data_IF_325635433061
#
_entry.id   IF_325635433061
#
_cell.length_a   1.000
_cell.length_b   1.000
_cell.length_c   1.000
_cell.angle_alpha   90.00
_cell.angle_beta   90.00
_cell.angle_gamma   90.00
#
_symmetry.space_group_name_H-M   'P 1'
#
loop_
_entity.id
_entity.type
_entity.pdbx_description
1 polymer ?
#
# COMPACT_ATOMS: atom_id res chain seq x y z
N UNK A 1 -12.18 3.52 7.69
CA UNK A 1 -12.47 3.67 8.82
C UNK A 1 -11.21 3.96 8.54
N UNK A 2 -10.25 6.10 9.25
CA UNK A 2 -8.79 5.71 8.83
C UNK A 2 -7.99 5.69 10.35
N UNK A 3 -7.46 4.50 10.04
CA UNK A 3 -6.62 4.30 10.87
C UNK A 3 -5.01 5.34 11.15
N UNK A 4 -5.14 5.97 12.52
CA UNK A 4 -3.46 6.64 12.78
C UNK A 4 -2.40 5.64 11.69
N UNK A 5 -1.40 6.29 11.96
CA UNK A 5 -0.06 5.54 11.61
C UNK A 5 0.18 5.00 13.36
N UNK A 6 0.15 5.34 14.23
CA UNK A 6 0.45 4.78 15.88
C UNK A 6 -0.61 3.50 15.71
N UNK A 7 -1.47 4.31 15.57
CA UNK A 7 -2.53 2.58 16.01
C UNK A 7 -2.74 1.92 15.06
N UNK A 8 -1.73 1.79 13.64
CA UNK A 8 -1.77 0.87 12.91
C UNK A 8 -0.42 -0.12 12.63
N UNK A 9 0.62 0.57 13.46
CA UNK A 9 2.01 0.15 13.81
C UNK A 9 1.19 -0.84 15.34
N UNK A 10 0.76 -0.41 16.16
CA UNK A 10 0.27 -0.76 17.44
C UNK A 10 -0.56 -2.22 17.09
N UNK A 11 -1.86 -2.10 16.25
CA UNK A 11 -2.63 -2.87 15.98
C UNK A 11 -1.41 -4.34 15.22
N UNK A 12 -0.46 -3.85 14.06
CA UNK A 12 0.32 -4.51 13.41
C UNK A 12 1.09 -5.46 14.43
N UNK A 13 2.37 -4.90 15.61
CA UNK A 13 2.44 -5.54 16.15
C UNK A 13 1.91 -6.70 17.06
N UNK A 14 0.34 -6.07 17.66
CA UNK A 14 -0.18 -7.19 18.47
C UNK A 14 -0.46 -8.08 17.42
N UNK A 15 -1.15 -8.18 16.06
CA UNK A 15 -1.38 -8.94 14.73
C UNK A 15 -0.31 -9.87 14.94
N UNK A 16 1.35 -9.87 14.67
CA UNK A 16 1.87 -10.70 14.67
C UNK A 16 2.31 -11.63 15.81
N UNK A 17 1.90 -10.81 16.99
CA UNK A 17 2.18 -12.12 18.30
C UNK A 17 0.62 -12.89 18.09
N UNK A 18 -0.45 -12.72 17.35
CA UNK A 18 -1.63 -13.07 17.77
C UNK A 18 -1.40 -14.05 16.78
N UNK A 19 -0.58 -14.72 15.90
CA UNK A 19 -0.64 -15.43 14.66
C UNK A 19 -2.17 -15.35 13.29
N UNK A 20 -2.36 -13.70 13.25
CA UNK A 20 -3.07 -13.42 12.32
C UNK A 20 -2.00 -13.58 10.82
N UNK A 21 -2.33 -15.07 10.41
CA UNK A 21 -1.12 -15.62 9.34
C UNK A 21 -1.77 -16.82 9.36
N UNK A 22 -2.40 -17.48 9.80
CA UNK A 22 -2.99 -18.55 9.90
C UNK A 22 -3.13 -19.07 8.77
N UNK A 23 -4.80 -18.26 7.99
CA UNK A 23 -5.12 -18.25 6.31
C UNK A 23 -4.43 -17.96 5.16
N UNK A 24 -3.51 -17.11 5.25
CA UNK A 24 -2.30 -16.96 4.25
C UNK A 24 -1.47 -17.94 4.59
N UNK A 25 -0.90 -18.83 5.94
CA UNK A 25 -0.08 -19.84 5.51
C UNK A 25 -0.84 -21.29 5.30
N UNK A 26 -2.03 -21.49 5.54
CA UNK A 26 -2.94 -22.37 5.27
C UNK A 26 -3.21 -22.69 3.61
N UNK A 27 -2.99 -22.10 2.97
CA UNK A 27 -3.69 -20.99 1.42
C UNK A 27 -1.79 -21.22 1.10
N UNK A 28 -0.87 -21.11 1.42
CA UNK A 28 0.62 -21.26 0.71
C UNK A 28 1.05 -22.55 0.91
N UNK A 29 0.43 -23.22 2.27
CA UNK A 29 0.66 -24.84 2.02
C UNK A 29 -0.21 -25.63 1.64
N UNK A 30 -1.27 -25.08 1.31
CA UNK A 30 -2.20 -26.03 0.08
C UNK A 30 -1.71 -25.62 -1.15
N UNK A 31 -1.22 -24.59 -1.52
CA UNK A 31 -0.78 -24.34 -3.01
C UNK A 31 -1.80 -23.65 -3.92
N UNK A 32 -2.78 -23.61 -3.64
CA UNK A 32 -3.99 -22.29 -3.64
C UNK A 32 -3.81 -21.22 -4.56
N UNK A 33 -4.79 -21.06 -5.39
CA UNK A 33 -4.10 -20.10 -6.30
C UNK A 33 -4.18 -18.77 -5.15
N UNK A 34 -3.67 -17.57 -5.22
CA UNK A 34 -3.52 -16.29 -4.18
C UNK A 34 -5.14 -15.83 -4.85
N UNK A 35 -5.59 -15.63 -5.71
CA UNK A 35 -7.63 -14.95 -5.93
C UNK A 35 -8.31 -16.07 -5.34
N UNK A 36 -7.87 -17.15 -4.91
CA UNK A 36 -9.40 -17.95 -3.94
C UNK A 36 -9.09 -17.88 -2.66
N UNK A 37 -7.78 -17.79 -2.11
CA UNK A 37 -7.47 -16.84 -0.58
C UNK A 37 -8.36 -15.73 -0.55
N UNK A 38 -8.26 -14.49 -1.66
CA UNK A 38 -8.46 -13.26 -1.65
C UNK A 38 -10.28 -13.29 -1.83
N UNK A 39 -10.81 -14.22 -2.34
CA UNK A 39 -12.12 -14.32 -2.53
C UNK A 39 -12.71 -14.78 -1.14
N UNK A 40 -11.85 -15.57 -0.61
CA UNK A 40 -12.13 -16.21 0.59
C UNK A 40 -12.11 -15.43 2.07
N UNK A 41 -11.08 -14.99 1.64
CA UNK A 41 -11.06 -13.83 2.38
C UNK A 41 -12.11 -12.28 2.64
N UNK A 42 -12.59 -12.11 1.47
CA UNK A 42 -13.46 -10.79 1.13
C UNK A 42 -14.89 -11.49 1.87
N UNK A 43 -14.90 -12.95 1.27
CA UNK A 43 -16.61 -13.32 1.67
C UNK A 43 -16.73 -13.51 3.18
N UNK A 44 -15.48 -13.64 3.72
CA UNK A 44 -15.58 -13.92 5.53
C UNK A 44 -15.84 -12.56 6.01
N UNK A 45 -15.37 -11.39 5.57
CA UNK A 45 -14.92 -10.06 5.50
C UNK A 45 -16.91 -9.66 5.67
N UNK A 46 -16.97 -9.98 4.40
CA UNK A 46 -18.74 -9.59 4.26
C UNK A 46 -19.52 -10.16 5.13
N UNK A 47 -19.26 -11.40 5.76
CA UNK A 47 -20.30 -11.72 6.30
C UNK A 47 -19.81 -12.06 7.81
N UNK A 48 -19.07 -10.98 8.15
CA UNK A 48 -18.31 -10.46 9.31
C UNK A 48 -18.16 -11.58 10.61
N UNK A 49 -17.37 -13.05 9.86
CA UNK A 49 -17.02 -13.63 10.06
C UNK A 49 -15.27 -13.63 10.60
N UNK A 50 -14.94 -12.48 9.87
CA UNK A 50 -13.44 -11.74 9.74
C UNK A 50 -13.66 -10.42 9.87
N UNK A 51 -12.18 -9.56 10.68
CA UNK A 51 -12.21 -8.58 10.64
C UNK A 51 -11.61 -7.85 9.28
N UNK A 52 -12.37 -6.53 9.02
CA UNK A 52 -12.00 -5.67 8.63
C UNK A 52 -10.49 -5.51 8.35
N UNK A 53 -9.74 -5.76 7.18
CA UNK A 53 -7.76 -5.60 6.97
C UNK A 53 -7.42 -4.09 7.09
N UNK A 54 -7.26 -3.77 8.22
CA UNK A 54 -6.82 -2.07 8.04
C UNK A 54 -5.40 -1.47 7.31
N UNK A 55 -5.42 -0.15 7.08
CA UNK A 55 -4.53 0.42 5.69
C UNK A 55 -4.36 1.90 6.49
N UNK A 56 -2.96 2.22 5.93
CA UNK A 56 -3.07 3.81 6.04
C UNK A 56 -2.35 3.91 4.71
N UNK A 57 -2.60 5.00 4.17
CA UNK A 57 -2.59 5.79 2.89
C UNK A 57 -2.39 7.18 3.15
N UNK A 58 -2.04 7.61 2.04
CA UNK A 58 -2.26 9.18 2.27
C UNK A 58 -1.00 9.91 2.36
N UNK A 59 -0.05 9.13 3.40
CA UNK A 59 1.33 9.96 4.20
C UNK A 59 2.40 10.42 3.28
N UNK A 60 2.06 11.97 2.88
CA UNK A 60 3.08 12.11 2.23
C UNK A 60 4.29 12.29 3.36
N UNK A 61 5.42 11.05 2.11
CA UNK A 61 6.78 10.49 2.91
C UNK A 61 7.54 9.91 2.27
N UNK A 62 8.51 9.69 1.95
CA UNK A 62 9.68 8.46 1.52
C UNK A 62 10.40 8.07 2.18
N UNK A 63 10.53 6.61 2.32
CA UNK A 63 11.36 5.68 3.14
C UNK A 63 12.70 5.66 2.29
N UNK A 64 12.97 6.56 1.20
CA UNK A 64 14.35 6.49 0.39
C UNK A 64 15.40 7.19 1.18
N UNK A 65 16.97 6.70 1.12
CA UNK A 65 17.68 7.54 2.32
C UNK A 65 17.82 8.43 1.27
N UNK A 66 17.94 9.63 2.38
CA UNK A 66 18.19 10.99 1.75
C UNK A 66 19.60 10.95 1.08
N UNK A 67 19.62 11.68 -0.12
CA UNK A 67 20.53 12.03 -1.28
C UNK A 67 20.55 10.73 -1.81
N UNK A 68 19.95 9.84 -1.76
CA UNK A 68 19.91 8.31 -2.33
C UNK A 68 20.55 8.74 -4.38
N UNK A 69 21.80 8.10 -4.57
CA UNK A 69 21.91 8.84 -5.90
C UNK A 69 21.11 7.51 -7.12
N UNK A 70 20.09 6.71 -6.55
CA UNK A 70 20.04 5.60 -7.09
C UNK A 70 18.51 6.71 -8.50
N UNK A 71 18.86 6.10 -9.71
CA UNK A 71 17.88 6.57 -10.98
C UNK A 71 16.41 6.43 -10.81
N UNK A 72 16.33 5.64 -9.85
CA UNK A 72 14.78 5.55 -9.24
C UNK A 72 14.31 5.79 -8.19
N UNK A 73 15.36 7.04 -7.94
CA UNK A 73 14.73 7.69 -6.19
C UNK A 73 13.68 8.09 -6.44
N UNK A 74 12.41 7.96 -6.68
CA UNK A 74 10.94 8.71 -6.59
C UNK A 74 10.67 10.36 -6.10
N UNK A 75 11.11 10.37 -5.09
CA UNK A 75 11.41 12.11 -4.33
C UNK A 75 11.60 12.84 -5.94
N UNK A 76 12.62 12.81 -6.43
CA UNK A 76 13.26 13.57 -7.47
C UNK A 76 12.21 13.61 -9.34
N UNK A 77 11.55 12.07 -9.39
CA UNK A 77 10.91 11.65 -10.34
C UNK A 77 9.59 13.15 -10.54
N UNK A 78 9.38 13.91 -9.73
CA UNK A 78 8.55 15.15 -10.22
C UNK A 78 8.89 15.92 -10.82
N UNK A 79 10.54 16.06 -11.15
CA UNK A 79 11.17 17.12 -12.31
C UNK A 79 11.23 16.40 -14.14
N UNK A 80 10.43 14.97 -13.79
CA UNK A 80 9.83 14.56 -15.08
C UNK A 80 8.71 15.20 -15.55
N UNK A 81 7.48 15.31 -14.38
CA UNK A 81 5.89 16.03 -14.80
C UNK A 81 6.42 17.47 -15.21
N UNK A 82 7.35 18.16 -14.42
CA UNK A 82 7.06 19.54 -14.84
C UNK A 82 6.87 20.13 -15.59
N UNK A 83 7.33 19.94 -16.73
CA UNK A 83 7.26 20.39 -17.80
C UNK A 83 5.98 20.26 -18.22
N UNK A 84 5.01 19.67 -18.00
CA UNK A 84 3.88 19.43 -18.35
C UNK A 84 2.78 19.96 -17.56
N UNK A 85 2.96 20.52 -16.25
CA UNK A 85 2.33 21.19 -15.04
C UNK A 85 2.10 22.94 -15.40
N UNK A 86 0.63 23.36 -14.98
CA UNK A 86 0.51 24.67 -15.76
C UNK A 86 1.18 25.77 -14.39
N UNK A 87 1.56 24.41 -12.91
CA UNK A 87 2.07 25.17 -11.96
C UNK A 87 3.17 24.05 -11.80
N UNK A 88 4.42 24.04 -12.03
CA UNK A 88 5.60 23.38 -11.68
C UNK A 88 5.94 23.26 -10.39
N UNK A 89 5.60 24.18 -9.44
CA UNK A 89 6.30 24.31 -8.08
C UNK A 89 5.15 23.96 -7.00
N UNK A 90 3.48 23.36 -7.68
CA UNK A 90 2.63 23.77 -6.79
C UNK A 90 3.17 22.26 -6.63
N UNK A 91 2.73 21.62 -5.18
CA UNK A 91 2.72 20.07 -4.62
C UNK A 91 1.31 20.02 -5.22
N UNK A 92 1.48 18.17 -5.53
CA UNK A 92 -0.11 17.81 -5.77
C UNK A 92 0.48 16.44 -5.23
N UNK A 93 -0.33 16.40 -3.73
CA UNK A 93 -0.03 15.02 -3.16
C UNK A 93 -0.54 13.74 -3.55
N UNK A 94 0.76 12.80 -3.67
CA UNK A 94 0.34 11.42 -4.34
C UNK A 94 0.94 11.65 -6.15
N UNK A 95 0.76 12.55 -7.01
CA UNK A 95 1.30 12.84 -7.99
C UNK A 95 2.59 13.13 -8.27
N UNK A 96 2.73 14.32 -7.82
CA UNK A 96 4.50 15.26 -7.69
C UNK A 96 4.98 14.41 -6.52
N UNK A 97 4.57 14.24 -5.65
CA UNK A 97 5.15 14.04 -4.40
C UNK A 97 4.72 12.53 -3.71
N UNK A 98 6.00 11.70 -3.46
CA UNK A 98 5.30 10.46 -3.00
C UNK A 98 4.68 10.29 -1.70
N UNK A 99 4.20 9.07 -1.69
CA UNK A 99 3.03 8.65 -0.49
C UNK A 99 3.68 7.32 0.11
N UNK A 100 3.52 7.45 1.61
CA UNK A 100 3.63 5.68 1.49
C UNK A 100 2.45 5.14 2.19
N UNK A 101 2.34 3.61 1.58
CA UNK A 101 0.91 3.12 1.75
C UNK A 101 1.39 1.64 2.61
N UNK A 102 1.03 1.99 3.74
CA UNK A 102 0.61 0.97 4.48
C UNK A 102 -0.22 -0.56 4.75
N UNK A 103 0.22 -1.59 4.33
CA UNK A 103 -1.63 -2.57 4.36
C UNK A 103 -1.64 -3.60 5.10
N UNK A 104 -2.22 -4.04 5.95
CA UNK A 104 -1.84 -5.26 6.73
C UNK A 104 -2.67 -6.24 5.13
N UNK A 105 -2.45 -8.07 5.90
CA UNK A 105 -2.96 -8.75 4.60
C UNK A 105 -4.69 -8.52 4.37
N UNK A 106 -4.57 -8.86 3.25
CA UNK A 106 -6.49 -8.69 2.84
C UNK A 106 -6.52 -6.90 2.48
N UNK A 107 -5.85 -6.10 2.59
CA UNK A 107 -5.84 -4.99 2.12
C UNK A 107 -5.91 -4.42 1.07
N UNK A 108 -6.69 -3.88 -0.16
CA UNK A 108 -6.51 -3.45 -1.25
C UNK A 108 -7.26 -2.63 -1.99
N UNK A 109 -6.70 -2.26 -3.46
CA UNK A 109 -6.50 -1.25 -4.10
C UNK A 109 -8.04 -1.54 -5.12
N UNK A 110 -9.25 -0.45 -4.82
CA UNK A 110 -10.34 -0.85 -5.93
C UNK A 110 -9.57 -0.28 -7.23
N UNK A 111 -10.36 -1.24 -8.21
CA UNK A 111 -10.55 -0.36 -9.94
C UNK A 111 -10.25 0.87 -10.01
N UNK A 112 -9.62 1.53 -10.16
CA UNK A 112 -9.36 3.07 -10.66
C UNK A 112 -8.16 3.21 -11.21
N UNK A 113 -8.46 4.38 -12.01
CA UNK A 113 -7.30 4.88 -12.88
C UNK A 113 -6.86 6.18 -11.86
N UNK A 114 -5.98 6.72 -12.50
CA UNK A 114 -4.38 7.86 -11.67
C UNK A 114 -5.51 9.16 -12.41
N UNK A 115 -5.34 10.17 -11.51
CA UNK A 115 -5.54 11.18 -11.90
C UNK A 115 -5.19 11.81 -12.85
N UNK A 116 -5.73 12.37 -13.82
CA UNK A 116 -5.25 13.22 -15.17
C UNK A 116 -4.64 12.57 -16.22
N UNK A 117 -4.93 10.58 -15.85
CA UNK A 117 -4.53 9.59 -16.73
C UNK A 117 -3.20 9.82 -16.54
N UNK A 118 -3.05 10.12 -15.50
CA UNK A 118 -0.60 9.95 -15.39
C UNK A 118 -0.71 8.89 -15.03
N UNK A 119 0.82 8.10 -15.38
CA UNK A 119 1.43 7.12 -14.72
C UNK A 119 1.68 6.81 -13.35
N UNK A 120 1.73 5.57 -12.97
CA UNK A 120 1.75 5.61 -11.44
C UNK A 120 3.32 4.67 -11.20
N UNK A 121 4.07 5.33 -10.45
CA UNK A 121 5.23 4.06 -10.07
C UNK A 121 4.86 3.59 -8.16
N UNK A 122 5.26 2.31 -8.16
CA UNK A 122 5.39 1.62 -6.49
C UNK A 122 6.60 1.35 -6.29
N UNK A 123 6.98 1.64 -5.20
CA UNK A 123 8.11 0.51 -4.87
C UNK A 123 8.02 0.21 -3.75
N UNK A 124 7.78 -1.36 -3.39
CA UNK A 124 7.48 -2.17 -2.00
C UNK A 124 8.98 -1.94 -1.60
N UNK A 125 8.90 -1.50 -0.41
CA UNK A 125 10.07 -1.38 0.33
C UNK A 125 10.69 -2.57 1.15
N UNK A 126 9.60 -2.67 2.06
CA UNK A 126 9.91 -4.25 2.47
C UNK A 126 8.62 -4.69 2.83
N UNK A 127 8.40 -5.90 3.91
CA UNK A 127 6.70 -6.74 3.60
C UNK A 127 6.35 -7.87 2.85
N UNK A 128 5.42 -8.17 2.90
CA UNK A 128 4.58 -9.50 1.43
C UNK A 128 4.69 -9.04 0.88
N UNK A 129 4.78 -9.68 -0.48
CA UNK A 129 4.54 -8.75 -2.05
C UNK A 129 2.67 -8.90 -2.00
N UNK A 130 2.47 -7.64 -2.52
CA UNK A 130 1.39 -6.99 -2.84
C UNK A 130 0.86 -7.92 -4.65
N UNK A 131 -0.40 -7.96 -4.47
CA UNK A 131 -0.87 -8.29 -5.96
C UNK A 131 -1.07 -7.14 -6.54
#
# INVERSE_FOLDING_TARGET
MNVTLESFVDLSFKADEAERGALYSSVTKQKLPIWFAMLHHFKNVAEGREQHPQYVIDIQFSLFPVNSNSMWYLPDLHETLRQFLHRPDEILPGNNVPQIFLGQLGSFYCWHVKNLYLFSINKLHFGKPGL
#
